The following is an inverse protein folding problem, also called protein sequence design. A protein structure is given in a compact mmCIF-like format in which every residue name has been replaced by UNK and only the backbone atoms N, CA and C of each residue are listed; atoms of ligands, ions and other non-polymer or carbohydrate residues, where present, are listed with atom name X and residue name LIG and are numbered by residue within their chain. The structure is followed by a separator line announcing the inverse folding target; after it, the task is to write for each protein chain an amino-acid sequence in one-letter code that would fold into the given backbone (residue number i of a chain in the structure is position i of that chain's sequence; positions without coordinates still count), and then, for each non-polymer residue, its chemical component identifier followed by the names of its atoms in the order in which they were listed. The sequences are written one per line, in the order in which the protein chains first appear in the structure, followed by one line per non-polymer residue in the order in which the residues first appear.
data_IF_758811097252
#
_entry.id   IF_758811097252
#
_cell.length_a   1.000
_cell.length_b   1.000
_cell.length_c   1.000
_cell.angle_alpha   90.00
_cell.angle_beta   90.00
_cell.angle_gamma   90.00
#
_symmetry.space_group_name_H-M   'P 1'
#
loop_
_entity.id
_entity.type
_entity.pdbx_description
1 polymer ?
#
# COMPACT_ATOMS: atom_id res chain seq x y z
N UNK A 1 -3.61 -7.26 2.28
CA UNK A 1 -2.75 -8.42 2.88
C UNK A 1 -1.46 -7.83 3.91
N UNK A 2 -1.99 -7.84 5.36
CA UNK A 2 -1.67 -7.43 6.03
C UNK A 2 -0.67 -8.15 7.04
N UNK A 3 -0.51 -9.40 7.00
CA UNK A 3 -0.14 -10.26 7.34
C UNK A 3 0.73 -11.33 6.27
N UNK A 4 2.39 -11.99 6.43
CA UNK A 4 2.88 -13.24 6.32
C UNK A 4 3.22 -14.11 6.75
N UNK A 5 3.13 -15.01 7.11
CA UNK A 5 4.05 -15.56 8.05
C UNK A 5 5.27 -17.29 7.23
N UNK A 6 6.13 -17.38 7.70
CA UNK A 6 6.80 -18.74 7.82
C UNK A 6 7.19 -19.58 8.98
N UNK A 7 7.39 -20.62 9.27
CA UNK A 7 7.89 -20.54 9.93
C UNK A 7 9.43 -20.23 11.32
N UNK A 8 9.84 -19.30 10.89
CA UNK A 8 10.97 -18.91 11.33
C UNK A 8 10.45 -16.91 11.35
N UNK A 9 9.80 -16.64 10.70
CA UNK A 9 9.54 -14.83 10.69
C UNK A 9 7.93 -14.88 10.42
N UNK A 10 7.80 -13.45 10.65
CA UNK A 10 6.14 -13.59 10.66
C UNK A 10 6.49 -11.86 10.21
N UNK A 11 5.92 -11.36 8.86
CA UNK A 11 6.14 -10.07 8.55
C UNK A 11 4.54 -9.33 8.18
N UNK A 12 4.21 -8.52 9.04
CA UNK A 12 3.19 -7.57 9.25
C UNK A 12 3.34 -5.98 8.50
N UNK A 13 2.49 -5.48 8.39
CA UNK A 13 2.05 -4.06 8.17
C UNK A 13 2.69 -3.64 9.21
N UNK A 14 3.95 -2.03 8.66
CA UNK A 14 3.90 -1.55 9.55
C UNK A 14 2.88 -0.85 10.23
N UNK A 15 2.95 -0.20 11.71
CA UNK A 15 1.50 0.41 12.63
C UNK A 15 2.77 1.33 13.72
N UNK A 16 2.32 2.15 14.13
CA UNK A 16 2.75 3.28 15.12
C UNK A 16 3.66 2.33 16.63
N UNK A 17 3.16 0.65 16.72
CA UNK A 17 3.84 0.31 17.73
C UNK A 17 5.00 0.23 17.69
N UNK A 18 5.52 0.04 16.06
CA UNK A 18 6.94 0.00 15.38
C UNK A 18 8.22 0.50 15.84
N UNK A 19 7.36 2.31 16.37
CA UNK A 19 8.36 3.56 16.13
C UNK A 19 9.21 3.11 16.92
N UNK A 20 9.30 2.60 18.32
CA UNK A 20 10.35 2.82 19.04
C UNK A 20 11.60 1.50 18.51
N UNK A 21 10.69 0.45 17.99
CA UNK A 21 12.09 -0.66 17.41
C UNK A 21 12.72 -0.28 16.03
N UNK A 22 12.08 1.12 15.42
CA UNK A 22 12.42 1.30 14.17
C UNK A 22 13.51 2.48 14.71
N UNK A 23 13.31 3.31 15.66
CA UNK A 23 13.81 4.49 16.17
C UNK A 23 15.51 3.63 16.20
N UNK A 24 15.31 2.81 17.28
CA UNK A 24 16.18 2.43 17.90
C UNK A 24 16.92 1.37 16.91
N UNK A 25 16.74 0.62 15.66
CA UNK A 25 17.54 0.31 14.46
C UNK A 25 18.30 1.65 13.98
N UNK A 26 17.18 2.59 13.87
CA UNK A 26 17.88 3.69 13.18
C UNK A 26 18.86 4.72 13.49
N UNK A 27 19.00 4.68 14.68
CA UNK A 27 20.22 5.40 16.12
C UNK A 27 20.92 4.45 16.06
N UNK A 28 21.39 2.85 15.64
CA UNK A 28 22.47 2.05 15.61
C UNK A 28 23.13 2.74 14.74
N UNK A 29 24.31 2.70 14.59
CA UNK A 29 25.37 3.26 13.52
C UNK A 29 25.85 1.72 12.93
N UNK A 30 25.88 0.93 13.60
CA UNK A 30 26.41 -0.38 12.89
C UNK A 30 25.64 -1.05 12.59
N UNK A 31 24.02 -0.93 12.05
CA UNK A 31 23.28 -1.61 11.23
C UNK A 31 22.71 -0.48 10.53
N UNK A 32 22.67 0.91 10.98
CA UNK A 32 22.39 1.91 10.07
C UNK A 32 23.36 2.39 9.03
N UNK A 33 24.70 2.01 8.57
CA UNK A 33 25.02 1.85 8.05
C UNK A 33 25.14 1.26 6.42
N UNK A 34 24.33 0.09 6.48
CA UNK A 34 23.55 -0.62 5.87
C UNK A 34 22.26 -0.24 5.39
N UNK A 35 21.70 0.49 6.04
CA UNK A 35 20.41 1.03 5.78
C UNK A 35 20.26 2.42 5.19
N UNK A 36 21.44 3.27 4.76
CA UNK A 36 21.74 4.65 4.28
C UNK A 36 22.45 5.58 5.12
N UNK A 37 22.43 5.05 6.13
CA UNK A 37 23.00 5.61 7.54
C UNK A 37 22.34 6.21 8.49
N UNK A 38 23.05 6.99 10.15
CA UNK A 38 21.67 7.06 11.46
C UNK A 38 20.63 8.13 10.71
N UNK A 39 19.88 7.86 11.06
CA UNK A 39 18.30 8.85 11.13
C UNK A 39 17.84 9.08 12.42
N UNK A 40 17.52 10.03 12.72
CA UNK A 40 16.88 10.52 14.17
C UNK A 40 15.38 9.84 14.20
N UNK A 41 14.88 10.00 15.43
CA UNK A 41 13.69 9.87 15.44
C UNK A 41 12.49 10.58 14.69
N UNK A 42 12.65 11.65 14.88
CA UNK A 42 11.89 12.96 13.78
C UNK A 42 11.75 11.96 12.04
N UNK A 43 12.82 11.42 11.62
CA UNK A 43 13.08 11.28 10.45
C UNK A 43 12.59 9.95 10.43
N UNK A 44 12.66 8.86 11.02
CA UNK A 44 11.84 7.45 11.74
C UNK A 44 10.64 7.88 11.46
N UNK A 45 10.28 8.81 11.94
CA UNK A 45 8.83 8.42 12.14
C UNK A 45 8.32 9.18 11.06
N UNK A 46 8.69 9.82 10.23
CA UNK A 46 8.66 10.74 8.65
C UNK A 46 8.66 9.40 8.09
N UNK A 47 9.50 8.75 7.73
CA UNK A 47 10.05 7.41 7.01
C UNK A 47 8.43 6.22 7.64
N UNK A 48 8.15 6.34 8.99
CA UNK A 48 6.91 5.54 9.20
C UNK A 48 5.42 5.52 8.34
N UNK A 49 5.25 7.27 8.61
CA UNK A 49 4.15 7.72 8.17
C UNK A 49 4.08 7.75 6.71
N UNK A 50 4.72 7.84 6.00
CA UNK A 50 5.11 7.97 4.14
C UNK A 50 5.04 6.25 4.03
N UNK A 51 5.60 5.77 4.75
CA UNK A 51 5.24 3.76 4.75
C UNK A 51 3.91 3.88 4.93
N UNK A 52 3.29 3.77 5.81
CA UNK A 52 1.46 3.39 6.20
C UNK A 52 0.88 4.34 4.74
N UNK A 53 0.84 5.46 4.74
CA UNK A 53 0.43 6.10 3.95
C UNK A 53 0.96 5.06 2.09
N UNK A 54 1.87 4.76 2.10
CA UNK A 54 2.02 4.17 0.40
C UNK A 54 1.55 2.94 0.84
N UNK A 55 1.27 1.81 1.53
CA UNK A 55 0.67 0.94 1.78
C UNK A 55 -1.29 0.87 1.71
N UNK A 56 -1.73 2.12 2.14
CA UNK A 56 -3.09 2.48 1.61
C UNK A 56 -3.41 2.78 0.33
N UNK A 57 -1.79 3.20 -0.40
CA UNK A 57 -2.12 3.60 -1.46
C UNK A 57 -2.32 2.61 -2.59
N UNK A 58 -1.07 2.22 -2.48
CA UNK A 58 -0.87 1.62 -3.19
C UNK A 58 -1.23 -0.29 -3.55
N UNK A 59 -2.31 -0.83 -2.35
CA UNK A 59 -3.31 -1.95 -2.33
C UNK A 59 -4.37 -1.68 -2.72
N UNK A 60 -4.11 -0.94 -3.90
CA UNK A 60 -5.86 -0.91 -4.26
C UNK A 60 -6.50 -2.43 -4.94
N UNK A 61 -7.63 -2.85 -4.37
CA UNK A 61 -7.67 -4.43 -5.00
C UNK A 61 -7.86 -4.65 -6.53
N UNK A 62 -7.23 -5.70 -7.10
CA UNK A 62 -6.70 -5.77 -8.78
C UNK A 62 -8.66 -6.26 -9.18
N UNK A 63 -9.40 -6.01 -8.40
CA UNK A 63 -10.48 -6.59 -9.09
C UNK A 63 -11.60 -4.99 -9.46
N UNK A 64 -11.63 -3.64 -8.72
CA UNK A 64 -11.88 -2.63 -9.28
C UNK A 64 -11.76 -1.62 -10.54
N UNK A 65 -10.64 -2.49 -11.43
CA UNK A 65 -10.43 -1.68 -12.54
C UNK A 65 -11.76 -1.87 -13.29
N UNK A 66 -12.57 -3.48 -13.51
CA UNK A 66 -13.48 -3.45 -14.13
C UNK A 66 -15.09 -3.54 -14.26
N UNK A 67 -15.19 -2.70 -13.20
CA UNK A 67 -16.87 -2.07 -12.86
C UNK A 67 -16.64 -1.20 -13.12
N UNK A 68 -16.25 -0.39 -14.80
CA UNK A 68 -16.59 0.55 -15.12
C UNK A 68 -16.83 0.80 -16.42
N UNK A 69 -17.26 -0.21 -17.19
CA UNK A 69 -17.34 -0.23 -18.69
C UNK A 69 -18.17 -1.26 -19.21
N UNK A 70 -19.46 -1.15 -18.56
CA UNK A 70 -21.08 -0.97 -19.19
C UNK A 70 -21.02 0.03 -20.48
N UNK A 71 -20.40 -0.51 -21.60
CA UNK A 71 -20.49 -0.35 -22.61
C UNK A 71 -22.19 -0.47 -22.93
N UNK A 72 -22.83 1.12 -22.97
CA UNK A 72 -23.86 1.14 -23.59
C UNK A 72 -23.49 1.15 -24.71
N UNK A 73 -24.45 -0.43 -25.56
CA UNK A 73 -24.85 -0.12 -26.95
C UNK A 73 -25.28 -1.47 -27.52
N UNK A 74 -26.84 -1.41 -26.86
CA UNK A 74 -27.71 -1.90 -27.58
C UNK A 74 -28.51 -0.65 -28.33
N UNK A 75 -28.40 -0.45 -30.02
CA UNK A 75 -28.37 -0.85 -31.23
C UNK A 75 -29.98 -0.55 -31.86
N UNK A 76 -29.84 0.49 -32.50
CA UNK A 76 -31.11 1.06 -32.53
C UNK A 76 -31.87 0.42 -33.53
N UNK A 77 -32.94 -0.12 -33.71
CA UNK A 77 -34.00 0.55 -34.42
C UNK A 77 -35.59 0.44 -34.45
N UNK A 78 -35.45 1.71 -35.32
CA UNK A 78 -37.07 2.64 -35.27
C UNK A 78 -37.47 1.49 -36.47
N UNK A 79 -38.63 1.06 -35.94
CA UNK A 79 -39.20 -0.11 -36.87
C UNK A 79 -39.95 1.49 -37.69
N UNK A 80 -40.50 1.04 -38.57
CA UNK A 80 -41.29 2.14 -39.44
C UNK A 80 -42.89 1.94 -39.50
N UNK A 81 -43.95 2.29 -39.41
CA UNK A 81 -45.31 1.72 -39.23
C UNK A 81 -45.56 2.17 -40.91
N UNK A 82 -45.98 1.24 -41.67
CA UNK A 82 -47.11 1.76 -42.76
C UNK A 82 -48.01 1.79 -42.22
N UNK A 83 -49.13 2.66 -42.80
CA UNK A 83 -50.67 2.77 -42.30
C UNK A 83 -51.17 3.90 -42.70
#
# INVERSE_FOLDING_TARGET
MDHFSTDRLTAERLNQDHLADLVALHLDAEVSRYLGGVRSAEATKTYLDVNMDHWDRRLRPLGAANEGRRVRRAGGHQAHPRG
#
